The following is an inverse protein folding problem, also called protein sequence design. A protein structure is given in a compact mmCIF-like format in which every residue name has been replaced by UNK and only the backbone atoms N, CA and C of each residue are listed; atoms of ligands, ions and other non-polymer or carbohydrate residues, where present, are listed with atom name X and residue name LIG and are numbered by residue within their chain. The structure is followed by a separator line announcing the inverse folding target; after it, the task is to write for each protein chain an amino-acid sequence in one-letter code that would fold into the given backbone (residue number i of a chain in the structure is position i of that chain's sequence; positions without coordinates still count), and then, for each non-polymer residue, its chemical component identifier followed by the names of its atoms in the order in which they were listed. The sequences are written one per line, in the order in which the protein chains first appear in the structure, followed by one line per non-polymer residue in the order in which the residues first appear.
data_IF_070444075287
#
_entry.id   IF_070444075287
#
_cell.length_a   1.000
_cell.length_b   1.000
_cell.length_c   1.000
_cell.angle_alpha   90.00
_cell.angle_beta   90.00
_cell.angle_gamma   90.00
#
_symmetry.space_group_name_H-M   'P 1'
#
loop_
_entity.id
_entity.type
_entity.pdbx_description
1 polymer ?
#
# COMPACT_ATOMS: atom_id res chain seq x y z
N UNK A 1 -28.89 -11.17 -1.18
CA UNK A 1 -27.69 -11.72 -0.92
C UNK A 1 -26.74 -10.15 -0.01
N UNK A 2 -26.26 -10.60 0.33
CA UNK A 2 -25.23 -9.55 0.87
C UNK A 2 -24.18 -9.40 -0.07
N UNK A 3 -24.17 -8.00 -0.57
CA UNK A 3 -22.78 -7.56 -0.82
C UNK A 3 -21.56 -7.69 0.17
N UNK A 4 -20.61 -8.54 -0.07
CA UNK A 4 -19.65 -8.52 1.04
C UNK A 4 -18.28 -7.28 0.08
N UNK A 5 -17.86 -6.34 1.10
CA UNK A 5 -16.99 -5.48 1.06
C UNK A 5 -15.76 -5.95 0.72
N UNK A 6 -14.84 -5.41 -0.03
CA UNK A 6 -13.70 -5.64 -0.18
C UNK A 6 -13.07 -4.25 -0.14
N UNK A 7 -11.69 -5.37 1.15
CA UNK A 7 -10.67 -4.02 1.62
C UNK A 7 -9.38 -4.88 1.12
N UNK A 8 -8.83 -3.44 0.67
CA UNK A 8 -7.45 -3.71 0.08
C UNK A 8 -6.03 -2.20 1.01
N UNK A 9 -5.32 -3.31 0.86
CA UNK A 9 -4.33 -2.70 2.02
C UNK A 9 -3.33 -3.02 1.19
N UNK A 10 -2.87 -1.38 0.81
CA UNK A 10 -1.47 -1.48 0.19
C UNK A 10 -0.20 -0.47 1.00
N UNK A 11 1.02 -1.51 0.91
CA UNK A 11 2.22 -0.71 1.75
C UNK A 11 3.22 -0.62 0.55
N UNK A 12 4.25 0.06 1.22
CA UNK A 12 5.68 0.66 0.43
C UNK A 12 5.91 1.13 0.91
N UNK A 13 7.31 1.59 0.28
CA UNK A 13 8.56 2.35 1.11
C UNK A 13 8.49 3.54 0.24
N UNK A 14 7.88 3.68 -0.46
CA UNK A 14 7.85 5.00 -1.30
C UNK A 14 6.77 5.87 -1.30
N UNK A 15 6.07 6.83 -0.71
CA UNK A 15 5.04 7.30 -0.84
C UNK A 15 4.23 7.72 -1.85
N UNK A 16 5.55 7.92 -2.80
CA UNK A 16 5.01 8.74 -3.89
C UNK A 16 4.41 7.06 -5.09
N UNK A 17 4.89 6.31 -5.01
CA UNK A 17 5.10 5.28 -5.49
C UNK A 17 3.28 4.34 -5.18
N UNK A 18 2.68 4.31 -3.95
CA UNK A 18 2.05 3.83 -3.09
C UNK A 18 0.61 4.91 -3.27
N UNK A 19 1.12 6.15 -3.18
CA UNK A 19 -0.33 7.28 -3.47
C UNK A 19 -0.46 7.32 -5.00
N UNK A 20 0.80 6.72 -6.10
CA UNK A 20 0.35 6.79 -7.88
C UNK A 20 -0.39 5.31 -7.68
N UNK A 21 -0.52 4.35 -6.87
CA UNK A 21 -0.96 2.86 -7.11
C UNK A 21 -2.46 3.01 -6.59
N UNK A 22 -2.48 3.70 -5.57
CA UNK A 22 -3.64 3.95 -4.56
C UNK A 22 -4.68 4.83 -5.87
N UNK A 23 -4.20 5.74 -6.83
CA UNK A 23 -5.63 6.44 -7.42
C UNK A 23 -5.60 5.33 -8.59
N UNK A 24 -4.75 4.53 -9.32
CA UNK A 24 -4.55 3.68 -10.15
C UNK A 24 -6.00 2.90 -9.55
N UNK A 25 -5.95 1.84 -8.43
CA UNK A 25 -6.86 1.20 -8.47
C UNK A 25 -8.53 1.94 -7.90
N UNK A 26 -7.92 2.99 -7.35
CA UNK A 26 -9.45 4.10 -6.87
C UNK A 26 -10.38 4.31 -8.06
N UNK A 27 -9.53 4.58 -9.43
CA UNK A 27 -9.99 5.02 -11.11
C UNK A 27 -10.09 3.82 -11.40
N UNK A 28 -9.56 2.51 -11.23
CA UNK A 28 -9.92 1.31 -11.78
C UNK A 28 -11.46 0.96 -11.37
N UNK A 29 -11.83 1.21 -10.11
CA UNK A 29 -12.65 0.67 -9.54
C UNK A 29 -13.95 1.23 -9.72
N UNK A 30 -13.83 3.14 -10.07
CA UNK A 30 -14.82 3.74 -9.99
C UNK A 30 -15.94 3.83 -11.84
N UNK A 31 -14.56 3.30 -12.26
CA UNK A 31 -15.08 2.86 -13.83
C UNK A 31 -15.92 1.48 -13.66
N UNK A 32 -15.62 0.97 -12.75
CA UNK A 32 -16.18 -0.86 -12.61
C UNK A 32 -17.79 -0.39 -12.02
N UNK A 33 -18.32 0.72 -11.22
CA UNK A 33 -19.26 1.41 -10.44
C UNK A 33 -19.49 1.20 -9.14
N UNK A 34 -18.57 0.91 -8.54
CA UNK A 34 -18.11 0.19 -7.17
C UNK A 34 -18.11 1.61 -6.52
N UNK A 35 -18.80 1.53 -5.44
CA UNK A 35 -18.43 2.73 -4.40
C UNK A 35 -17.27 2.79 -3.32
N UNK A 36 -16.48 3.59 -3.33
CA UNK A 36 -15.59 3.63 -2.74
C UNK A 36 -15.47 4.54 -1.17
N UNK A 37 -14.79 3.68 -0.11
CA UNK A 37 -14.57 4.82 1.15
C UNK A 37 -12.95 5.16 1.38
N UNK A 38 -12.84 6.25 0.94
CA UNK A 38 -11.59 6.07 0.59
C UNK A 38 -10.62 6.77 -0.24
N UNK A 39 -9.39 6.50 -0.18
CA UNK A 39 -8.27 6.20 -0.03
C UNK A 39 -7.85 6.49 1.72
N UNK A 40 -7.83 5.48 2.74
CA UNK A 40 -7.51 5.90 4.48
C UNK A 40 -5.68 5.70 4.22
N UNK A 41 -5.47 6.69 4.81
CA UNK A 41 -4.02 6.95 5.09
C UNK A 41 -4.04 6.10 6.50
N UNK A 42 -2.85 5.25 6.33
CA UNK A 42 -2.97 4.09 7.57
C UNK A 42 -1.43 5.42 8.56
N UNK A 43 -1.19 4.97 9.91
CA UNK A 43 -0.09 5.12 10.84
C UNK A 43 1.22 4.64 9.78
N UNK A 44 2.58 5.81 9.45
CA UNK A 44 3.35 5.31 8.89
C UNK A 44 4.08 4.53 9.56
N UNK A 45 4.73 2.91 9.78
CA UNK A 45 5.35 2.41 10.30
C UNK A 45 7.07 2.62 10.10
N UNK A 46 7.46 3.36 11.19
CA UNK A 46 9.48 3.77 11.24
C UNK A 46 10.02 2.65 11.91
N UNK A 47 10.95 1.94 11.06
CA UNK A 47 11.85 1.01 12.14
C UNK A 47 13.22 1.63 11.65
N UNK A 48 13.37 1.94 12.81
CA UNK A 48 15.27 2.60 13.18
C UNK A 48 16.29 1.66 13.23
N UNK A 49 17.01 1.30 12.64
CA UNK A 49 18.03 0.18 13.12
C UNK A 49 20.03 0.82 13.30
N UNK A 50 20.49 1.09 13.67
CA UNK A 50 22.23 1.19 12.95
C UNK A 50 22.93 -0.53 12.90
N UNK A 51 23.74 0.24 12.02
CA UNK A 51 24.79 -0.65 11.70
C UNK A 51 26.27 -0.41 11.72
N UNK A 52 27.00 -0.92 12.82
CA UNK A 52 28.25 -1.60 12.76
C UNK A 52 29.33 -1.67 11.71
N UNK A 53 29.87 -0.51 10.92
CA UNK A 53 30.81 -0.94 9.72
C UNK A 53 31.73 -1.49 10.05
N UNK A 54 32.28 -1.64 11.30
CA UNK A 54 33.87 -1.97 11.43
C UNK A 54 33.92 -2.13 13.30
N UNK A 55 34.27 -3.02 13.70
CA UNK A 55 34.21 -3.10 14.99
C UNK A 55 35.78 -1.72 15.58
N UNK A 56 36.47 -1.76 14.81
CA UNK A 56 38.05 -0.71 14.92
C UNK A 56 37.53 0.50 14.61
N UNK A 57 36.82 0.73 14.13
CA UNK A 57 36.32 2.45 14.33
C UNK A 57 35.43 2.79 14.85
N UNK A 58 35.56 4.05 15.77
CA UNK A 58 35.00 5.27 16.72
C UNK A 58 33.48 5.48 16.22
N UNK A 59 32.97 5.81 16.65
CA UNK A 59 31.52 5.81 16.91
C UNK A 59 31.00 6.29 15.25
N UNK A 60 31.95 7.10 14.62
CA UNK A 60 31.38 7.70 13.21
C UNK A 60 31.58 6.33 12.30
N UNK A 61 31.55 4.89 12.61
CA UNK A 61 31.64 3.87 11.60
C UNK A 61 30.13 3.65 11.69
N UNK A 62 29.29 4.25 12.89
CA UNK A 62 28.02 3.94 12.94
C UNK A 62 26.86 4.74 12.42
N UNK A 63 26.22 4.04 11.73
CA UNK A 63 25.08 4.91 10.44
C UNK A 63 24.09 4.52 11.40
N UNK A 64 23.04 4.82 11.17
CA UNK A 64 21.72 4.65 11.35
C UNK A 64 20.56 5.03 10.04
N UNK A 65 20.57 3.75 10.02
CA UNK A 65 19.16 3.42 8.83
C UNK A 65 18.25 3.60 9.38
N UNK A 66 17.12 4.20 9.00
CA UNK A 66 15.65 4.56 9.00
C UNK A 66 14.71 3.70 7.56
N UNK A 67 13.88 3.15 8.01
CA UNK A 67 12.83 2.99 6.98
C UNK A 67 11.40 3.21 7.59
N UNK A 68 11.22 3.38 6.57
CA UNK A 68 9.63 3.79 6.57
C UNK A 68 8.35 3.30 5.64
N UNK A 69 7.68 2.58 5.98
CA UNK A 69 6.50 2.23 5.66
C UNK A 69 5.00 2.58 5.81
N UNK A 70 4.93 3.09 4.46
CA UNK A 70 3.08 4.03 4.33
C UNK A 70 2.38 2.86 3.72
N UNK A 71 1.59 2.84 4.90
CA UNK A 71 0.53 2.37 4.21
C UNK A 71 -1.07 3.12 3.49
N UNK A 72 -1.65 2.62 2.86
CA UNK A 72 -3.13 2.84 2.55
C UNK A 72 -4.21 1.96 2.32
N UNK A 73 -5.27 2.20 2.68
CA UNK A 73 -6.42 0.99 2.92
C UNK A 73 -7.64 2.10 2.17
N UNK A 74 -7.98 0.96 1.16
CA UNK A 74 -9.41 1.47 0.45
C UNK A 74 -10.43 0.56 0.50
N UNK A 75 -11.23 0.73 1.07
CA UNK A 75 -12.61 -0.37 1.31
C UNK A 75 -13.61 0.23 -0.23
N UNK A 76 -14.00 -0.88 -0.77
CA UNK A 76 -14.62 -1.21 -1.75
C UNK A 76 -16.12 -1.81 -1.33
N UNK A 77 -17.42 -0.49 -1.32
CA UNK A 77 -18.19 -1.03 -0.81
C UNK A 77 -19.18 -1.20 -2.25
N UNK A 78 -20.01 -2.49 -2.00
CA UNK A 78 -21.04 -2.59 -3.10
C UNK A 78 -19.78 -3.59 -4.65
N UNK A 79 -19.17 -4.55 -4.47
CA UNK A 79 -18.24 -4.12 -5.83
C UNK A 79 -18.76 -5.00 -6.60
N UNK A 80 -19.13 -4.92 -7.65
CA UNK A 80 -19.62 -5.78 -8.95
C UNK A 80 -18.71 -6.81 -9.38
N UNK A 81 -19.18 -8.01 -10.18
CA UNK A 81 -18.20 -8.80 -10.67
C UNK A 81 -17.36 -8.36 -11.63
N UNK A 82 -17.79 -7.57 -12.43
CA UNK A 82 -16.49 -6.34 -12.98
C UNK A 82 -15.38 -6.05 -12.08
N UNK A 83 -15.85 -5.45 -10.99
CA UNK A 83 -14.44 -4.99 -9.86
C UNK A 83 -13.63 -5.67 -9.44
N UNK A 84 -13.88 -7.10 -9.45
CA UNK A 84 -13.29 -8.21 -9.37
C UNK A 84 -12.43 -8.55 -10.43
N UNK A 85 -12.44 -8.29 -11.49
CA UNK A 85 -12.25 -8.97 -12.76
C UNK A 85 -11.49 -7.53 -12.88
N UNK A 86 -11.34 -6.06 -12.69
CA UNK A 86 -10.56 -5.32 -13.20
C UNK A 86 -9.86 -5.64 -11.99
N UNK A 87 -9.39 -5.10 -10.90
CA UNK A 87 -8.66 -5.85 -9.85
C UNK A 87 -7.63 -7.05 -10.07
N UNK A 88 -8.05 -8.02 -10.68
CA UNK A 88 -7.01 -9.22 -10.70
C UNK A 88 -6.50 -9.10 -11.95
N UNK A 89 -6.66 -8.07 -13.02
CA UNK A 89 -6.20 -7.49 -14.14
C UNK A 89 -5.07 -6.41 -14.23
N UNK A 90 -5.30 -6.00 -12.68
CA UNK A 90 -4.21 -4.28 -13.08
C UNK A 90 -3.28 -4.83 -12.33
N UNK A 91 -1.96 -4.22 -12.87
CA UNK A 91 -0.86 -4.20 -12.92
C UNK A 91 0.09 -2.91 -12.03
N UNK A 92 0.29 -3.21 -11.07
CA UNK A 92 0.70 -2.44 -9.94
C UNK A 92 2.04 -2.01 -10.19
N UNK A 93 2.65 -1.08 -9.73
CA UNK A 93 4.24 -0.56 -9.53
C UNK A 93 5.16 -1.85 -8.89
N UNK A 94 6.21 -1.98 -9.44
CA UNK A 94 7.01 -2.72 -8.77
C UNK A 94 6.91 -2.12 -7.31
N UNK A 95 7.61 -2.48 -6.17
CA UNK A 95 7.41 -1.68 -4.61
C UNK A 95 6.57 -2.20 -3.78
N UNK A 96 5.30 -2.08 -4.72
CA UNK A 96 3.91 -1.85 -3.92
C UNK A 96 3.31 -3.17 -3.83
N UNK A 97 3.39 -3.75 -2.39
CA UNK A 97 2.75 -4.81 -1.29
C UNK A 97 0.93 -4.42 -1.65
N UNK A 98 0.16 -5.01 -2.43
CA UNK A 98 -1.07 -5.42 -2.11
C UNK A 98 -2.11 -6.43 -1.73
N UNK A 99 -2.53 -5.75 -0.66
CA UNK A 99 -3.62 -6.94 0.09
C UNK A 99 -4.86 -6.67 -0.08
N UNK A 100 -5.65 -8.10 -0.46
CA UNK A 100 -6.62 -7.83 -0.86
C UNK A 100 -7.63 -8.57 0.06
N UNK A 101 -8.76 -8.49 1.04
CA UNK A 101 -9.62 -9.07 1.49
C UNK A 101 -10.73 -9.08 1.49
N UNK A 102 -12.06 -9.81 1.13
CA UNK A 102 -12.69 -10.26 1.09
C UNK A 102 -13.98 -10.43 2.07
#
# INVERSE_FOLDING_TARGET
MQNQNIRIKLKAYDSKILDLSTEEIVNTVKRTGANIKGPIPLPTKIEKYTVLRSPHIDKKSREQFETRTHKRLIDIIEPTPQTVEALMKLDLASGVDVEIKI
#
